data_IF_335092860316
#
_entry.id   IF_335092860316
#
_cell.length_a   1.000
_cell.length_b   1.000
_cell.length_c   1.000
_cell.angle_alpha   90.00
_cell.angle_beta   90.00
_cell.angle_gamma   90.00
#
_symmetry.space_group_name_H-M   'P 1'
#
loop_
_entity.id
_entity.type
_entity.pdbx_description
1 polymer ?
#
# COMPACT_ATOMS: atom_id res chain seq x y z
N UNK A 1 -2.34 -25.99 1.21
CA UNK A 1 -3.76 -25.27 1.44
C UNK A 1 -3.49 -24.03 2.89
N UNK A 2 -2.04 -23.97 2.83
CA UNK A 2 -1.58 -22.91 4.44
C UNK A 2 -1.48 -21.45 3.66
N UNK A 3 -1.01 -21.42 2.18
CA UNK A 3 -0.74 -19.77 1.84
C UNK A 3 -1.72 -19.13 1.48
N UNK A 4 -3.02 -19.56 0.76
CA UNK A 4 -4.22 -19.04 0.20
C UNK A 4 -4.87 -18.51 2.16
N UNK A 5 -4.74 -19.15 3.32
CA UNK A 5 -5.11 -18.76 3.80
C UNK A 5 -4.46 -17.71 5.24
N UNK A 6 -2.96 -17.67 4.91
CA UNK A 6 -2.20 -17.07 5.07
C UNK A 6 -2.66 -15.35 4.60
N UNK A 7 -2.55 -15.36 2.86
CA UNK A 7 -3.09 -14.44 1.95
C UNK A 7 -4.18 -13.60 2.47
N UNK A 8 -5.74 -14.62 2.82
CA UNK A 8 -6.95 -13.93 3.37
C UNK A 8 -6.62 -13.39 4.75
N UNK A 9 -5.55 -13.84 5.78
CA UNK A 9 -5.86 -13.15 6.96
C UNK A 9 -5.12 -12.01 6.37
N UNK A 10 -4.06 -11.55 5.97
CA UNK A 10 -3.27 -10.56 5.62
C UNK A 10 -4.63 -9.21 4.88
N UNK A 11 -5.54 -9.94 3.97
CA UNK A 11 -6.38 -8.97 3.42
C UNK A 11 -7.66 -8.68 4.41
N UNK A 12 -7.63 -9.38 5.40
CA UNK A 12 -8.49 -9.27 6.74
C UNK A 12 -8.00 -7.92 7.67
N UNK A 13 -6.55 -8.01 7.86
CA UNK A 13 -6.28 -6.81 8.35
C UNK A 13 -6.99 -5.31 8.09
N UNK A 14 -7.69 -4.48 8.73
CA UNK A 14 -8.47 -3.06 8.45
C UNK A 14 -7.20 -2.81 7.78
N UNK A 15 -6.33 -2.29 8.18
CA UNK A 15 -4.94 -1.15 7.66
C UNK A 15 -4.51 -1.95 6.38
N UNK A 16 -4.38 -3.10 6.31
CA UNK A 16 -4.31 -3.60 4.91
C UNK A 16 -5.20 -3.69 3.57
N UNK A 17 -6.06 -3.92 4.23
CA UNK A 17 -7.52 -3.49 3.12
C UNK A 17 -7.70 -2.55 2.90
N UNK A 18 -7.36 -1.49 3.19
CA UNK A 18 -7.72 -0.14 3.56
C UNK A 18 -6.51 0.48 2.17
N UNK A 19 -5.34 0.00 2.61
CA UNK A 19 -4.28 0.41 1.22
C UNK A 19 -4.72 -0.27 -0.05
N UNK A 20 -4.60 -1.61 -0.13
CA UNK A 20 -5.28 -2.11 -0.93
C UNK A 20 -6.10 -1.94 -1.59
N UNK A 21 -7.70 -1.50 -0.97
CA UNK A 21 -8.75 -0.65 -1.99
C UNK A 21 -8.29 0.78 -2.27
N UNK A 22 -7.60 1.98 -1.38
CA UNK A 22 -6.63 3.26 -1.83
C UNK A 22 -5.84 2.90 -3.23
N UNK A 23 -5.23 1.75 -3.25
CA UNK A 23 -4.42 1.64 -4.44
C UNK A 23 -4.91 1.31 -5.66
N UNK A 24 -5.99 0.77 -5.41
CA UNK A 24 -7.29 -0.02 -6.85
C UNK A 24 -7.77 1.12 -7.15
N UNK A 25 -8.51 2.08 -5.93
CA UNK A 25 -8.91 3.43 -6.55
C UNK A 25 -7.96 4.37 -7.06
N UNK A 26 -6.78 4.49 -7.27
CA UNK A 26 -5.80 5.31 -7.53
C UNK A 26 -5.55 4.79 -8.73
N UNK A 27 -5.35 3.75 -8.95
CA UNK A 27 -5.07 3.42 -10.30
C UNK A 27 -6.52 3.02 -11.27
N UNK A 28 -7.46 2.99 -10.94
CA UNK A 28 -8.79 3.03 -11.82
C UNK A 28 -9.12 5.03 -11.97
N UNK A 29 -8.88 5.40 -11.38
CA UNK A 29 -8.63 7.30 -11.52
C UNK A 29 -7.87 7.65 -12.57
N UNK A 30 -6.60 7.05 -12.36
CA UNK A 30 -5.31 7.04 -13.05
C UNK A 30 -5.78 6.85 -14.92
N UNK A 31 -6.63 5.66 -14.54
CA UNK A 31 -6.62 5.03 -15.92
C UNK A 31 -7.60 5.05 -16.78
N UNK A 32 -8.78 5.94 -15.93
CA UNK A 32 -9.54 6.76 -16.56
C UNK A 32 -9.73 7.76 -17.10
N UNK A 33 -8.93 8.51 -16.10
CA UNK A 33 -7.99 10.22 -17.02
C UNK A 33 -7.57 9.70 -18.19
N UNK A 34 -6.64 8.99 -17.80
CA UNK A 34 -4.85 8.85 -19.40
C UNK A 34 -6.33 8.80 -20.48
N UNK A 35 -7.33 7.45 -19.94
CA UNK A 35 -8.36 7.35 -21.12
C UNK A 35 -8.67 8.31 -21.68
N UNK A 36 -9.08 8.94 -20.94
CA UNK A 36 -10.01 10.27 -21.60
C UNK A 36 -9.18 11.37 -21.96
N UNK A 37 -7.95 11.90 -21.26
CA UNK A 37 -7.19 12.83 -21.42
C UNK A 37 -6.09 12.51 -23.17
N UNK A 38 -5.68 11.27 -23.19
CA UNK A 38 -4.43 10.95 -24.38
C UNK A 38 -5.15 9.87 -24.78
N UNK A 39 -6.31 9.85 -24.84
CA UNK A 39 -7.27 8.53 -26.11
C UNK A 39 -6.59 7.11 -26.51
N UNK A 40 -5.45 7.28 -24.98
CA UNK A 40 -4.97 5.50 -25.37
C UNK A 40 -6.15 4.44 -24.87
N UNK A 41 -6.09 3.15 -25.37
CA UNK A 41 -6.86 2.13 -25.08
C UNK A 41 -6.45 1.81 -23.61
N UNK A 42 -7.82 1.57 -22.69
CA UNK A 42 -8.18 1.08 -21.67
C UNK A 42 -6.76 0.57 -20.81
N UNK A 43 -6.60 -0.83 -21.58
CA UNK A 43 -5.26 -1.01 -21.42
C UNK A 43 -4.08 -0.91 -21.06
N UNK A 44 -3.68 -0.09 -21.65
CA UNK A 44 -2.70 0.88 -21.82
C UNK A 44 -2.41 2.09 -21.20
N UNK A 45 -3.52 2.52 -20.63
CA UNK A 45 -3.85 3.74 -19.99
C UNK A 45 -3.61 3.00 -18.17
N UNK A 46 -4.33 1.01 -18.43
CA UNK A 46 -4.34 0.95 -16.83
C UNK A 46 -2.57 0.57 -17.01
N UNK A 47 -1.61 -0.23 -17.92
CA UNK A 47 -0.38 -0.11 -18.14
C UNK A 47 0.32 1.00 -17.39
N UNK A 48 0.37 2.10 -18.32
CA UNK A 48 0.25 3.59 -18.06
C UNK A 48 0.47 4.04 -16.17
N UNK A 49 -0.62 3.73 -16.09
CA UNK A 49 -1.13 4.19 -14.63
C UNK A 49 -0.07 3.39 -13.54
N UNK A 50 -0.14 2.20 -13.60
CA UNK A 50 0.70 1.34 -12.88
C UNK A 50 1.72 1.48 -13.10
N UNK A 51 2.59 1.45 -13.85
CA UNK A 51 4.31 2.02 -14.54
C UNK A 51 4.46 3.11 -13.70
N UNK A 52 3.79 4.18 -13.33
CA UNK A 52 4.05 5.75 -13.55
C UNK A 52 4.00 5.06 -11.62
N UNK A 53 2.85 4.88 -11.38
CA UNK A 53 2.80 5.03 -9.70
C UNK A 53 3.54 3.61 -8.99
N UNK A 54 4.17 2.98 -9.30
CA UNK A 54 5.49 1.97 -8.87
C UNK A 54 6.76 2.52 -9.45
N UNK A 55 6.75 3.89 -9.86
CA UNK A 55 8.00 4.66 -10.07
C UNK A 55 8.59 3.85 -10.78
N UNK A 56 8.22 2.93 -12.35
CA UNK A 56 8.99 2.03 -13.30
C UNK A 56 9.33 3.13 -14.12
N UNK A 57 8.46 3.11 -14.67
CA UNK A 57 8.49 4.60 -15.82
C UNK A 57 9.17 4.12 -17.11
N UNK A 58 8.84 3.23 -17.68
CA UNK A 58 9.34 2.71 -18.90
C UNK A 58 9.82 3.67 -19.96
N UNK A 59 8.97 4.87 -20.23
CA UNK A 59 8.93 5.82 -20.88
C UNK A 59 8.49 5.56 -22.51
N UNK A 60 7.74 4.24 -22.78
CA UNK A 60 7.30 3.62 -23.63
C UNK A 60 6.61 4.34 -23.87
N UNK A 61 5.00 4.79 -23.11
CA UNK A 61 4.54 5.77 -22.99
C UNK A 61 5.16 7.18 -22.08
N UNK A 62 4.21 8.06 -22.69
CA UNK A 62 4.33 9.78 -22.27
C UNK A 62 3.08 10.47 -22.57
N UNK A 63 2.57 11.25 -21.51
CA UNK A 63 1.50 12.11 -22.41
C UNK A 63 2.00 13.38 -22.91
N UNK A 64 0.98 13.09 -23.87
CA UNK A 64 1.67 14.21 -24.74
C UNK A 64 0.66 15.39 -24.59
N UNK A 65 -0.60 15.51 -24.27
CA UNK A 65 -1.62 16.71 -23.67
C UNK A 65 -1.18 17.77 -22.31
N UNK A 66 -1.32 18.79 -22.68
CA UNK A 66 -1.24 19.23 -21.20
C UNK A 66 -1.85 18.90 -19.72
N UNK A 67 -3.18 18.65 -20.53
CA UNK A 67 -3.74 17.96 -19.35
C UNK A 67 -3.12 16.98 -18.60
N UNK A 68 -3.04 15.81 -19.16
CA UNK A 68 -1.93 14.67 -19.12
C UNK A 68 -0.53 14.51 -18.25
N UNK A 69 -0.11 15.98 -18.86
CA UNK A 69 1.14 16.41 -18.46
C UNK A 69 0.87 16.49 -16.88
N UNK A 70 -0.03 17.62 -16.71
CA UNK A 70 -0.26 18.06 -15.39
C UNK A 70 -0.74 17.19 -14.66
N UNK A 71 -1.77 16.49 -15.19
CA UNK A 71 -2.12 15.26 -14.11
C UNK A 71 -1.51 13.98 -13.56
N UNK A 72 -0.18 13.48 -14.58
CA UNK A 72 0.66 12.84 -14.04
C UNK A 72 1.74 13.76 -13.19
N UNK A 73 1.92 15.01 -13.09
CA UNK A 73 3.06 15.21 -11.87
C UNK A 73 1.69 15.34 -10.29
N UNK A 74 1.00 15.60 -10.32
CA UNK A 74 -0.18 15.20 -9.58
C UNK A 74 -0.07 14.01 -9.20
N UNK A 75 -0.28 12.99 -10.05
CA UNK A 75 -0.51 11.29 -10.18
C UNK A 75 0.83 11.24 -9.60
N UNK A 76 2.37 11.50 -9.25
CA UNK A 76 3.46 10.93 -9.13
C UNK A 76 3.51 11.39 -7.09
N UNK A 77 2.80 12.16 -7.55
CA UNK A 77 3.25 13.05 -5.87
C UNK A 77 2.35 12.27 -5.14
N UNK A 78 1.05 11.85 -5.28
CA UNK A 78 0.59 10.97 -5.06
C UNK A 78 0.85 9.90 -4.60
N UNK A 79 1.91 8.72 -6.21
CA UNK A 79 2.45 7.78 -5.84
C UNK A 79 3.15 7.79 -4.42
N UNK A 80 4.36 8.83 -4.43
CA UNK A 80 4.81 8.88 -3.07
C UNK A 80 4.13 8.84 -1.72
N UNK A 81 3.18 9.36 -1.66
CA UNK A 81 2.00 9.84 -0.66
C UNK A 81 2.20 7.96 -0.31
N UNK A 82 1.30 7.27 -1.33
CA UNK A 82 0.79 5.94 -1.37
C UNK A 82 1.98 5.03 -1.09
N UNK A 83 3.78 5.22 -1.25
CA UNK A 83 5.03 4.38 -0.80
C UNK A 83 4.59 4.67 0.56
N UNK A 84 4.92 5.89 1.26
CA UNK A 84 5.36 5.94 2.47
C UNK A 84 3.83 5.45 3.63
N UNK A 85 2.65 5.15 2.98
CA UNK A 85 1.21 4.63 3.63
C UNK A 85 2.03 3.22 3.44
N UNK A 86 2.57 2.58 2.62
CA UNK A 86 2.65 1.16 2.89
C UNK A 86 4.23 0.91 3.59
N UNK A 87 4.68 1.72 3.79
CA UNK A 87 5.88 1.80 4.82
C UNK A 87 5.66 1.74 6.33
N UNK A 88 4.27 3.04 6.14
CA UNK A 88 3.87 3.30 7.54
C UNK A 88 3.09 1.78 8.23
N UNK A 89 2.16 1.22 7.20
CA UNK A 89 1.74 0.12 7.44
C UNK A 89 2.44 -1.12 7.73
N UNK A 90 3.76 -1.61 7.30
CA UNK A 90 4.39 -2.32 7.49
C UNK A 90 5.23 -2.03 9.20
N UNK A 91 5.79 -0.72 9.19
CA UNK A 91 5.88 -0.14 10.80
C UNK A 91 5.04 -0.46 11.83
N UNK A 92 3.84 -0.23 11.34
CA UNK A 92 3.26 -0.53 12.32
C UNK A 92 2.74 -2.00 12.93
N UNK A 93 2.64 -2.76 11.81
CA UNK A 93 2.79 -4.32 12.04
C UNK A 93 3.59 -4.34 12.92
N UNK A 94 5.09 -4.26 12.28
CA UNK A 94 6.52 -4.83 12.96
C UNK A 94 6.13 -4.49 14.77
N UNK A 95 5.57 -3.49 15.04
CA UNK A 95 5.49 -1.98 16.47
C UNK A 95 4.91 -3.10 16.88
N UNK A 96 3.48 -3.24 16.40
CA UNK A 96 2.42 -4.38 17.35
C UNK A 96 2.92 -5.42 17.88
N UNK A 97 3.86 -6.47 16.45
CA UNK A 97 4.33 -7.68 16.85
C UNK A 97 5.41 -7.28 18.08
N UNK A 98 6.06 -6.28 17.98
CA UNK A 98 7.18 -6.37 18.95
C UNK A 98 6.73 -5.76 20.79
N UNK A 99 5.22 -4.75 20.06
CA UNK A 99 4.60 -4.63 21.64
C UNK A 99 3.88 -5.92 21.96
N UNK A 100 3.35 -6.95 21.54
CA UNK A 100 3.11 -7.84 22.08
C UNK A 100 3.94 -8.94 22.79
N UNK A 101 4.75 -8.95 22.17
CA UNK A 101 6.19 -9.95 22.98
C UNK A 101 6.70 -9.51 23.60
N UNK A 102 6.83 -8.02 23.81
CA UNK A 102 7.32 -7.10 25.27
C UNK A 102 6.53 -7.48 26.35
N UNK A 103 5.23 -7.27 26.28
CA UNK A 103 3.84 -7.25 27.02
C UNK A 103 3.99 -9.25 27.69
N UNK A 104 3.88 -9.96 27.00
CA UNK A 104 4.33 -11.00 27.26
C UNK A 104 5.38 -11.37 27.76
N UNK A 105 6.59 -10.87 27.70
CA UNK A 105 7.74 -11.03 28.58
C UNK A 105 7.75 -10.47 29.84
N UNK A 106 6.88 -9.33 30.02
CA UNK A 106 6.74 -8.11 31.66
C UNK A 106 5.52 -8.98 32.44
N UNK A 107 4.45 -10.07 31.55
CA UNK A 107 3.83 -10.33 32.53
C UNK A 107 4.24 -11.55 32.83
N UNK A 108 5.21 -12.51 31.83
CA UNK A 108 5.94 -13.85 32.43
C UNK A 108 6.88 -13.27 33.86
N UNK A 109 7.57 -11.90 33.79
CA UNK A 109 8.30 -11.47 34.82
C UNK A 109 7.56 -10.77 35.94
N UNK A 110 6.53 -10.69 36.03
CA UNK A 110 5.51 -10.40 36.82
C UNK A 110 4.93 -11.79 37.74
N UNK A 111 4.56 -12.61 36.75
CA UNK A 111 4.28 -14.03 37.76
C UNK A 111 5.06 -14.31 38.08
N UNK A 112 6.52 -14.36 38.06
CA UNK A 112 7.84 -14.65 38.80
C UNK A 112 7.86 -14.21 39.89
N UNK A 113 8.02 -13.08 40.02
CA UNK A 113 8.34 -12.39 41.23
C UNK A 113 7.05 -12.51 42.46
N UNK A 114 5.51 -12.60 41.56
CA UNK A 114 4.33 -12.67 42.67
C UNK A 114 4.89 -14.31 43.22
N UNK A 115 5.30 -15.43 42.51
CA UNK A 115 5.48 -16.62 43.21
C UNK A 115 6.60 -16.74 44.17
N UNK A 116 7.36 -15.60 44.06
CA UNK A 116 8.92 -15.91 44.83
C UNK A 116 9.02 -14.98 46.04
N UNK A 117 7.97 -14.05 46.62
CA UNK A 117 7.21 -13.30 47.35
C UNK A 117 5.91 -14.05 48.18
N UNK A 118 5.37 -14.79 47.69
CA UNK A 118 4.22 -15.68 48.21
C UNK A 118 4.94 -17.08 49.12
#
# INVERSE_FOLDING_TARGET
MFFYRTLISFLQDDEYRDLLITTIMIVLVGTLTYHYLEGWSIVDSLYFSVVTLTTIGYGDFAPKTDGGKLFTVLYIIIGIGMILSFINTIQHHYTHMRYKERKEILRKKLKRESKANS
#
